data_IF_361587023889
#
_entry.id   IF_361587023889
#
_cell.length_a   1.000
_cell.length_b   1.000
_cell.length_c   1.000
_cell.angle_alpha   90.00
_cell.angle_beta   90.00
_cell.angle_gamma   90.00
#
_symmetry.space_group_name_H-M   'P 1'
#
loop_
_entity.id
_entity.type
_entity.pdbx_description
1 polymer ?
#
# COMPACT_ATOMS: atom_id res chain seq x y z
N UNK A 1 -4.61 -20.70 1.28
CA UNK A 1 -3.43 -21.26 0.55
C UNK A 1 -2.19 -22.50 1.77
N UNK A 2 -2.10 -23.11 1.02
CA UNK A 2 -1.51 -24.38 2.07
C UNK A 2 -0.09 -23.87 2.27
N UNK A 3 0.65 -24.28 3.52
CA UNK A 3 2.02 -23.61 3.78
C UNK A 3 3.31 -24.52 2.23
N UNK A 4 3.09 -24.47 1.78
CA UNK A 4 4.15 -25.29 0.64
C UNK A 4 3.90 -23.90 -0.32
N UNK A 5 2.30 -23.90 -1.03
CA UNK A 5 1.93 -22.68 -1.81
C UNK A 5 2.52 -21.52 -1.30
N UNK A 6 2.53 -21.24 0.29
CA UNK A 6 3.07 -19.92 1.14
C UNK A 6 4.40 -19.79 0.75
N UNK A 7 5.10 -20.98 0.96
CA UNK A 7 6.70 -21.25 0.85
C UNK A 7 7.23 -21.01 -0.64
N UNK A 8 6.43 -21.79 -1.68
CA UNK A 8 6.74 -20.86 -3.21
C UNK A 8 6.72 -19.77 -3.21
N UNK A 9 5.50 -19.40 -3.14
CA UNK A 9 5.50 -17.55 -3.63
C UNK A 9 6.38 -16.57 -2.59
N UNK A 10 6.85 -17.14 -1.54
CA UNK A 10 7.68 -16.51 -0.99
C UNK A 10 8.76 -16.05 -1.42
N UNK A 11 9.97 -17.64 -1.76
CA UNK A 11 10.72 -18.20 -2.37
C UNK A 11 11.06 -17.18 -3.96
N UNK A 12 9.72 -16.78 -4.84
CA UNK A 12 9.63 -16.06 -5.90
C UNK A 12 9.72 -14.83 -5.80
N UNK A 13 8.95 -14.40 -4.66
CA UNK A 13 9.39 -12.90 -3.54
C UNK A 13 10.81 -12.29 -3.64
N UNK A 14 11.25 -13.29 -2.55
CA UNK A 14 13.01 -13.24 -2.68
C UNK A 14 13.58 -13.31 -3.67
N UNK A 15 13.33 -14.17 -5.11
CA UNK A 15 14.22 -14.08 -5.79
C UNK A 15 13.93 -12.77 -6.42
N UNK A 16 12.92 -12.26 -6.72
CA UNK A 16 12.01 -10.82 -7.15
C UNK A 16 13.06 -9.57 -6.15
N UNK A 17 12.41 -9.88 -5.12
CA UNK A 17 13.38 -8.67 -4.50
C UNK A 17 14.85 -8.67 -4.10
N UNK A 18 15.43 -9.75 -4.46
CA UNK A 18 17.17 -9.79 -5.04
C UNK A 18 17.04 -9.08 -6.26
N UNK A 19 16.82 -9.43 -6.97
CA UNK A 19 17.04 -8.17 -8.44
C UNK A 19 16.55 -6.37 -7.88
N UNK A 20 15.31 -6.43 -7.31
CA UNK A 20 14.78 -5.60 -7.35
C UNK A 20 15.96 -5.00 -6.22
N UNK A 21 16.65 -5.19 -5.15
CA UNK A 21 17.41 -4.68 -4.52
C UNK A 21 19.11 -4.29 -5.10
N UNK A 22 19.58 -5.11 -6.48
CA UNK A 22 19.92 -5.25 -6.87
C UNK A 22 20.16 -4.11 -8.25
N UNK A 23 19.15 -4.19 -8.89
CA UNK A 23 18.52 -2.95 -9.78
C UNK A 23 18.86 -1.51 -9.34
N UNK A 24 18.19 -1.33 -8.20
CA UNK A 24 17.96 -0.19 -7.74
C UNK A 24 18.88 0.49 -6.53
N UNK A 25 19.95 -0.34 -6.31
CA UNK A 25 20.94 0.19 -5.28
C UNK A 25 20.38 -0.04 -3.59
N UNK A 26 19.16 -0.63 -3.68
CA UNK A 26 18.55 -0.84 -2.14
C UNK A 26 19.54 -1.60 -1.42
N UNK A 27 20.38 -1.86 -0.98
CA UNK A 27 21.32 -2.49 -0.08
C UNK A 27 21.52 -1.88 1.33
N UNK A 28 21.17 -0.60 0.72
CA UNK A 28 21.07 0.15 2.62
C UNK A 28 19.87 0.31 3.13
N UNK A 29 18.92 -0.37 2.09
CA UNK A 29 17.48 0.42 2.82
C UNK A 29 16.33 -1.06 2.70
N UNK A 30 16.79 -1.61 1.93
CA UNK A 30 16.16 -3.46 1.78
C UNK A 30 17.30 -4.33 2.62
N UNK A 31 17.67 -4.26 3.48
CA UNK A 31 18.15 -5.44 4.34
C UNK A 31 17.94 -7.09 4.03
N UNK A 32 18.57 -7.80 4.26
CA UNK A 32 18.40 -9.11 4.16
C UNK A 32 17.46 -9.84 4.97
N UNK A 33 17.15 -9.79 5.66
CA UNK A 33 16.61 -9.93 6.92
C UNK A 33 14.67 -9.45 6.64
N UNK A 34 14.62 -8.89 5.55
CA UNK A 34 13.62 -8.41 5.16
C UNK A 34 11.86 -9.29 5.42
N UNK A 35 12.27 -10.61 4.96
CA UNK A 35 11.01 -11.47 5.20
C UNK A 35 10.64 -11.56 6.47
N UNK A 36 11.36 -11.14 7.32
CA UNK A 36 10.69 -11.54 9.20
C UNK A 36 10.52 -9.40 9.36
N UNK A 37 10.24 -9.04 8.30
CA UNK A 37 9.52 -7.86 8.36
C UNK A 37 7.91 -7.89 7.94
N UNK A 38 6.49 -7.96 8.64
CA UNK A 38 5.62 -8.43 7.81
C UNK A 38 4.92 -7.63 6.94
N UNK A 39 5.00 -6.22 7.45
CA UNK A 39 5.17 -4.90 6.44
C UNK A 39 6.11 -4.51 5.28
N UNK A 40 6.85 -4.98 5.38
CA UNK A 40 7.92 -4.73 4.64
C UNK A 40 7.62 -6.15 3.19
N UNK A 41 7.55 -6.94 4.33
CA UNK A 41 6.85 -7.73 2.42
C UNK A 41 5.56 -7.33 1.98
N UNK A 42 4.37 -7.02 2.81
CA UNK A 42 3.14 -6.72 2.02
C UNK A 42 3.47 -5.42 1.07
N UNK A 43 4.15 -4.59 1.35
CA UNK A 43 4.72 -3.84 0.60
C UNK A 43 5.82 -4.19 -0.78
N UNK A 44 6.84 -4.89 -0.70
CA UNK A 44 7.49 -6.01 -1.87
C UNK A 44 6.30 -7.03 -2.53
N UNK A 45 5.50 -7.21 -1.86
CA UNK A 45 4.33 -8.25 -2.65
C UNK A 45 3.60 -7.48 -3.74
N UNK A 46 3.61 -5.88 -2.79
CA UNK A 46 2.19 -5.05 -3.84
C UNK A 46 3.33 -4.71 -5.15
N UNK A 47 4.71 -4.41 -4.57
CA UNK A 47 5.16 -3.59 -5.72
C UNK A 47 5.70 -4.52 -6.91
N UNK A 48 5.97 -6.49 -6.48
CA UNK A 48 5.78 -7.36 -7.08
C UNK A 48 4.76 -7.24 -7.99
N UNK A 49 3.71 -7.57 -7.60
CA UNK A 49 2.19 -7.94 -8.38
C UNK A 49 1.70 -6.75 -9.41
N UNK A 50 2.39 -5.54 -8.76
CA UNK A 50 2.64 -4.25 -9.71
C UNK A 50 3.34 -4.35 -11.28
N UNK A 51 4.40 -5.07 -11.00
CA UNK A 51 6.01 -5.05 -11.61
C UNK A 51 5.19 -6.77 -12.77
N UNK A 52 4.93 -7.14 -12.53
CA UNK A 52 4.34 -8.51 -13.20
C UNK A 52 3.41 -8.11 -13.99
N UNK A 53 2.22 -7.61 -13.40
CA UNK A 53 1.10 -6.79 -14.13
C UNK A 53 1.77 -5.89 -15.19
N UNK A 54 2.80 -5.00 -15.29
CA UNK A 54 3.38 -3.89 -16.02
C UNK A 54 4.07 -4.91 -17.04
N UNK A 55 5.18 -5.89 -16.62
CA UNK A 55 5.88 -6.84 -17.68
C UNK A 55 5.47 -7.83 -17.63
N UNK A 56 4.40 -8.81 -17.26
CA UNK A 56 4.48 -10.00 -17.86
C UNK A 56 3.04 -9.97 -18.15
N UNK A 57 2.00 -8.91 -18.03
CA UNK A 57 0.66 -8.60 -18.33
C UNK A 57 0.77 -8.58 -20.02
N UNK A 58 -0.86 -9.10 -21.16
CA UNK A 58 -1.09 -8.36 -21.90
C UNK A 58 -1.57 -6.68 -21.87
N UNK A 59 -1.33 -6.56 -23.06
CA UNK A 59 -1.45 -4.99 -23.20
C UNK A 59 -3.04 -4.37 -23.59
N UNK A 60 -3.61 -4.73 -22.67
CA UNK A 60 -5.08 -3.50 -22.69
C UNK A 60 -4.51 -2.43 -23.27
N UNK A 61 -5.80 -1.78 -24.24
CA UNK A 61 -5.77 -0.41 -23.99
C UNK A 61 -5.50 0.59 -22.78
N UNK A 62 -5.36 1.45 -23.03
CA UNK A 62 -4.71 3.07 -21.37
C UNK A 62 -4.30 2.37 -20.27
N UNK A 63 -2.96 1.18 -21.11
CA UNK A 63 -1.52 1.46 -20.39
C UNK A 63 -0.83 2.52 -20.53
N UNK A 64 -0.56 3.31 -21.57
CA UNK A 64 0.31 4.08 -21.74
C UNK A 64 0.99 4.39 -20.41
N UNK A 65 2.13 4.41 -20.77
CA UNK A 65 3.39 4.80 -19.31
C UNK A 65 3.72 3.52 -18.50
N UNK A 66 2.53 2.69 -18.31
CA UNK A 66 2.80 1.75 -17.10
C UNK A 66 4.25 1.03 -16.74
N UNK A 67 4.94 1.52 -17.22
CA UNK A 67 6.42 1.09 -16.60
C UNK A 67 7.00 2.42 -16.05
N UNK A 68 6.83 3.42 -16.60
CA UNK A 68 7.32 4.87 -15.86
C UNK A 68 6.04 4.52 -14.41
N UNK A 69 4.89 4.76 -14.16
CA UNK A 69 3.85 4.94 -13.11
C UNK A 69 4.54 3.84 -12.55
N UNK A 70 5.06 2.75 -12.53
CA UNK A 70 5.36 1.44 -11.72
C UNK A 70 6.85 2.19 -10.86
N UNK A 71 7.39 2.57 -11.79
CA UNK A 71 9.00 3.10 -11.24
C UNK A 71 8.57 3.96 -10.08
N UNK A 72 7.83 5.02 -10.83
CA UNK A 72 7.35 6.21 -9.25
C UNK A 72 6.63 5.65 -8.28
N UNK A 73 5.33 4.79 -8.81
CA UNK A 73 5.30 3.76 -7.37
C UNK A 73 6.71 2.90 -6.78
N UNK A 74 7.67 2.35 -7.23
CA UNK A 74 8.42 2.20 -6.61
C UNK A 74 9.45 2.86 -5.79
N UNK A 75 9.42 4.32 -6.38
CA UNK A 75 10.67 5.18 -5.32
C UNK A 75 9.63 6.02 -5.08
N UNK A 76 8.51 5.98 -4.25
CA UNK A 76 7.18 6.45 -3.36
C UNK A 76 7.28 5.95 -2.47
N UNK A 77 7.69 3.85 -2.29
CA UNK A 77 7.68 3.14 -1.52
C UNK A 77 8.96 2.72 -0.94
N UNK A 78 10.21 2.81 -1.48
CA UNK A 78 11.40 2.86 -1.05
C UNK A 78 11.67 3.55 0.24
N UNK A 79 11.14 4.60 1.11
CA UNK A 79 11.26 4.56 2.38
C UNK A 79 10.96 3.84 2.67
N UNK A 80 9.37 3.27 2.97
CA UNK A 80 8.57 2.07 3.47
C UNK A 80 9.31 0.82 3.61
N UNK A 81 10.43 0.31 2.61
CA UNK A 81 11.13 -0.60 2.33
C UNK A 81 12.22 -0.52 3.68
N UNK A 82 12.28 1.07 4.20
CA UNK A 82 13.96 1.12 5.40
C UNK A 82 13.23 0.49 6.20
N UNK A 83 14.56 -0.56 6.77
CA UNK A 83 14.27 -0.78 8.24
C UNK A 83 15.57 -0.59 9.01
N UNK A 84 15.66 0.78 9.47
CA UNK A 84 16.61 1.11 10.40
C UNK A 84 17.20 0.21 11.43
N UNK A 85 16.47 -0.57 12.45
CA UNK A 85 17.01 -1.08 13.28
C UNK A 85 17.91 -2.34 12.71
N UNK A 86 17.53 -2.60 11.80
CA UNK A 86 18.58 -4.00 11.21
C UNK A 86 19.45 -2.76 10.40
N UNK A 87 19.85 -2.36 9.87
CA UNK A 87 20.63 -1.35 9.13
C UNK A 87 21.91 -1.83 9.37
N UNK A 88 22.54 -2.11 10.61
CA UNK A 88 23.73 -2.37 11.46
C UNK A 88 24.21 -3.92 10.95
N UNK A 89 23.45 -4.61 10.45
CA UNK A 89 23.60 -6.22 10.12
C UNK A 89 23.13 -6.72 11.07
N UNK A 90 22.61 -6.64 12.19
CA UNK A 90 21.93 -7.37 13.13
C UNK A 90 20.10 -7.18 13.65
N UNK A 91 19.95 -8.46 12.78
CA UNK A 91 18.11 -8.21 13.03
C UNK A 91 17.92 -7.96 14.19
N UNK A 92 16.47 -7.10 14.54
CA UNK A 92 15.43 -6.57 14.95
C UNK A 92 14.33 -7.26 14.92
N UNK A 93 13.83 -7.97 16.23
CA UNK A 93 12.17 -8.39 15.80
C UNK A 93 11.45 -6.85 15.59
N UNK A 94 9.97 -6.75 14.66
CA UNK A 94 9.12 -5.93 15.62
C UNK A 94 8.80 -5.70 16.68
N UNK A 95 8.34 -4.71 17.19
CA UNK A 95 7.61 -5.02 18.35
C UNK A 95 6.38 -5.78 17.61
N UNK A 96 5.87 -6.30 19.27
CA UNK A 96 4.75 -7.06 19.55
C UNK A 96 3.81 -6.87 18.91
N UNK A 97 2.56 -7.06 17.73
CA UNK A 97 1.19 -6.58 17.76
C UNK A 97 0.75 -6.79 18.85
N UNK A 98 -0.11 -5.50 19.30
CA UNK A 98 -0.73 -5.06 20.33
C UNK A 98 -2.34 -5.88 20.10
N UNK A 99 -2.45 -6.53 21.05
CA UNK A 99 -4.07 -7.22 20.85
C UNK A 99 -5.00 -6.37 20.29
N UNK A 100 -6.14 -6.07 19.70
CA UNK A 100 -7.14 -5.74 19.84
C UNK A 100 -8.06 -5.66 21.87
N UNK A 101 -8.42 -4.55 22.15
CA UNK A 101 -9.15 -4.36 23.46
C UNK A 101 -10.45 -6.05 23.23
N UNK A 102 -10.90 -6.23 24.91
CA UNK A 102 -12.15 -7.02 24.63
C UNK A 102 -13.10 -6.30 24.59
N UNK A 103 -14.10 -6.29 23.13
CA UNK A 103 -15.33 -5.69 23.03
C UNK A 103 -14.98 -5.05 21.79
N UNK A 104 -13.64 -4.81 21.15
CA UNK A 104 -13.33 -3.94 20.04
C UNK A 104 -14.28 -3.68 18.69
N UNK A 105 -14.66 -5.09 18.33
CA UNK A 105 -15.37 -5.50 17.23
C UNK A 105 -16.77 -4.89 17.68
N UNK A 106 -17.19 -5.93 18.96
CA UNK A 106 -18.39 -4.87 19.07
C UNK A 106 -18.86 -3.89 19.28
N UNK A 107 -17.97 -2.99 19.80
CA UNK A 107 -17.93 -1.38 19.86
C UNK A 107 -17.91 -0.89 18.10
N UNK A 108 -17.44 -1.62 17.48
CA UNK A 108 -17.28 -1.54 15.88
C UNK A 108 -18.44 -1.23 15.40
N UNK A 109 -18.96 -2.70 15.39
CA UNK A 109 -19.97 -2.30 14.94
C UNK A 109 -21.29 -1.71 15.62
N UNK A 110 -21.24 -1.25 16.59
CA UNK A 110 -22.35 0.05 17.43
C UNK A 110 -21.98 1.31 16.94
N UNK A 111 -20.56 1.31 16.65
CA UNK A 111 -20.35 2.42 15.82
C UNK A 111 -20.53 2.63 14.44
N UNK A 112 -20.46 1.84 13.72
CA UNK A 112 -21.42 1.56 12.47
C UNK A 112 -22.55 1.70 12.23
N UNK A 113 -23.01 0.91 13.12
CA UNK A 113 -25.06 1.36 13.68
C UNK A 113 -25.54 2.47 14.13
N UNK A 114 -25.04 3.16 15.03
CA UNK A 114 -25.18 4.38 15.51
C UNK A 114 -24.57 5.61 15.56
N UNK A 115 -23.29 5.74 15.17
CA UNK A 115 -22.23 7.24 14.84
C UNK A 115 -23.03 7.86 13.99
N UNK A 116 -23.02 8.93 13.97
CA UNK A 116 -23.87 10.10 12.56
C UNK A 116 -22.77 10.10 11.36
N UNK A 117 -21.44 9.61 11.89
CA UNK A 117 -20.19 9.56 10.82
C UNK A 117 -20.43 8.31 9.84
N UNK A 118 -21.34 7.25 10.69
CA UNK A 118 -21.60 6.02 9.61
C UNK A 118 -23.58 6.31 9.03
N UNK A 119 -24.21 7.29 9.88
CA UNK A 119 -25.39 6.64 9.51
C UNK A 119 -25.71 7.81 8.59
N UNK A 120 -25.47 9.20 8.66
CA UNK A 120 -26.15 10.49 7.89
C UNK A 120 -25.52 9.89 6.38
N UNK A 121 -26.77 10.58 5.57
CA UNK A 121 -26.04 10.79 4.38
C UNK A 121 -24.97 11.25 3.90
N UNK A 122 -24.27 10.92 3.18
CA UNK A 122 -22.85 11.78 2.16
C UNK A 122 -23.21 12.84 1.98
N UNK A 123 -22.34 14.08 2.74
CA UNK A 123 -22.65 15.15 2.23
C UNK A 123 -21.21 15.46 1.35
N UNK A 124 -20.99 16.03 0.60
CA UNK A 124 -19.79 16.50 -0.19
C UNK A 124 -19.66 17.78 0.11
N UNK A 125 -18.84 18.24 0.70
CA UNK A 125 -18.46 19.81 1.56
C UNK A 125 -18.37 20.78 0.50
N UNK A 126 -18.28 20.29 -1.03
CA UNK A 126 -18.59 21.44 -2.26
C UNK A 126 -19.78 21.58 -2.84
N UNK A 127 -20.91 20.42 -1.94
CA UNK A 127 -22.30 20.66 -2.57
C UNK A 127 -22.64 22.00 -2.52
N UNK A 128 -22.49 22.58 -1.38
CA UNK A 128 -22.92 23.97 -0.93
C UNK A 128 -22.23 25.38 -2.25
N UNK A 129 -21.23 24.70 -2.24
CA UNK A 129 -20.29 25.96 -3.12
C UNK A 129 -20.71 25.33 -4.44
N UNK A 130 -20.98 24.44 -4.69
CA UNK A 130 -21.68 24.11 -6.35
C UNK A 130 -23.07 24.74 -6.40
N UNK A 131 -23.99 24.42 -5.47
CA UNK A 131 -24.81 25.32 -5.62
C UNK A 131 -25.12 27.03 -5.18
N UNK A 132 -24.00 27.62 -4.79
CA UNK A 132 -24.01 28.72 -4.98
C UNK A 132 -23.23 29.63 -6.44
N UNK A 133 -22.49 28.46 -6.88
CA UNK A 133 -22.09 29.20 -8.01
C UNK A 133 -23.30 28.89 -9.08
N UNK A 134 -23.96 27.46 -9.25
CA UNK A 134 -24.98 27.84 -10.28
C UNK A 134 -25.87 28.85 -9.90
N UNK A 135 -26.45 29.68 -8.90
CA UNK A 135 -27.27 30.79 -8.64
C UNK A 135 -26.52 31.62 -8.92
N UNK A 136 -25.61 31.89 -8.89
CA UNK A 136 -24.90 33.41 -9.55
C UNK A 136 -25.15 34.15 -10.53
N UNK A 137 -26.02 35.03 -11.31
CA UNK A 137 -26.38 35.19 -12.63
C UNK A 137 -25.10 35.58 -13.48
N UNK A 138 -25.46 35.18 -14.57
CA UNK A 138 -24.10 35.73 -15.47
C UNK A 138 -24.08 37.14 -15.66
N UNK A 139 -22.52 37.58 -15.94
CA UNK A 139 -22.16 38.97 -15.58
C UNK A 139 -23.24 40.04 -17.27
N UNK A 140 -23.42 41.13 -16.80
CA UNK A 140 -24.03 41.49 -17.48
C UNK A 140 -23.11 41.94 -18.87
N UNK A 141 -22.99 41.78 -20.24
CA UNK A 141 -22.34 41.83 -21.48
C UNK A 141 -22.08 43.34 -21.81
#
# INVERSE_FOLDING_TARGET
>A
MDPAGRRARLRELGVWADWLRTTYELHNTLTHCWYRHPAVVEHLTALYTGWTRTYAGEDPPGRELAEADWINTLHAFVPHLKLPACATGTHQDPPPLVPAPPGAAEAFEQYLTHSAAATAPAAHPAAAELTRRRAEPDPPL
#
